data_IF_540357389222
#
_entry.id   IF_540357389222
#
_cell.length_a   1.000
_cell.length_b   1.000
_cell.length_c   1.000
_cell.angle_alpha   90.00
_cell.angle_beta   90.00
_cell.angle_gamma   90.00
#
_symmetry.space_group_name_H-M   'P 1'
#
loop_
_entity.id
_entity.type
_entity.pdbx_description
1 polymer ?
#
# COMPACT_ATOMS: atom_id res chain seq x y z
N UNK A 1 10.13 -34.80 13.65
CA UNK A 1 10.70 -34.06 12.64
C UNK A 1 9.64 -33.86 11.07
N UNK A 2 8.93 -33.00 11.01
CA UNK A 2 9.17 -31.94 10.67
C UNK A 2 9.50 -31.64 9.44
N UNK A 3 7.69 -31.53 8.83
CA UNK A 3 8.04 -31.27 7.52
C UNK A 3 7.33 -29.89 7.27
N UNK A 4 7.76 -29.15 6.69
CA UNK A 4 7.62 -27.71 5.96
C UNK A 4 8.35 -26.61 7.28
N UNK A 5 9.90 -26.33 7.20
CA UNK A 5 10.04 -25.11 7.22
C UNK A 5 9.03 -24.20 6.65
N UNK A 6 9.22 -22.90 7.98
CA UNK A 6 8.61 -21.79 7.70
C UNK A 6 9.64 -21.27 6.90
N UNK A 7 9.57 -20.83 5.24
CA UNK A 7 10.60 -20.76 4.54
C UNK A 7 9.22 -19.50 3.90
N UNK A 8 9.22 -18.41 4.94
CA UNK A 8 8.91 -16.84 5.05
C UNK A 8 9.64 -16.02 3.53
N UNK A 9 9.81 -16.78 2.75
CA UNK A 9 10.42 -15.77 1.52
C UNK A 9 8.81 -15.34 1.55
N UNK A 10 9.27 -13.94 1.89
CA UNK A 10 8.15 -12.70 1.80
C UNK A 10 8.00 -12.46 -0.21
N UNK A 11 6.70 -13.57 -0.15
CA UNK A 11 6.30 -14.06 -1.68
C UNK A 11 6.04 -12.57 -2.37
N UNK A 12 7.03 -12.11 -3.06
CA UNK A 12 7.15 -11.21 -3.93
C UNK A 12 5.81 -10.40 -4.89
N UNK A 13 5.06 -11.78 -4.87
CA UNK A 13 3.44 -12.07 -5.01
C UNK A 13 2.63 -11.39 -4.21
N UNK A 14 2.82 -11.68 -3.07
CA UNK A 14 1.73 -10.71 -2.24
C UNK A 14 1.69 -9.70 -1.75
N UNK A 15 3.13 -8.65 -1.96
CA UNK A 15 2.67 -6.96 -2.35
C UNK A 15 2.46 -6.36 -3.37
N UNK A 16 2.42 -7.11 -4.48
CA UNK A 16 1.14 -6.78 -5.82
C UNK A 16 -0.23 -6.57 -5.71
N UNK A 17 -0.82 -7.65 -4.52
CA UNK A 17 -1.87 -7.99 -4.03
C UNK A 17 -2.37 -5.99 -3.34
N UNK A 18 -1.92 -5.26 -2.75
CA UNK A 18 -1.92 -3.95 -2.01
C UNK A 18 -2.64 -2.94 -2.70
N UNK A 19 -4.59 -3.87 -2.83
CA UNK A 19 -5.11 -2.91 -3.67
C UNK A 19 -5.66 -2.21 -2.62
N UNK A 20 -6.44 -1.02 -3.43
CA UNK A 20 -7.08 0.10 -2.85
C UNK A 20 -8.48 -0.16 -2.28
N UNK A 21 -8.84 -0.70 -0.64
CA UNK A 21 -9.75 -1.01 -0.42
C UNK A 21 -11.33 -0.67 -0.86
N UNK A 22 -11.15 0.72 -1.84
CA UNK A 22 -12.52 1.33 -2.21
C UNK A 22 -12.86 1.06 -3.72
N UNK A 23 -11.52 1.03 -4.43
CA UNK A 23 -11.86 1.21 -6.13
C UNK A 23 -11.00 -0.30 -6.43
N UNK A 24 -10.51 -0.71 -5.30
CA UNK A 24 -9.65 -2.46 -6.02
C UNK A 24 -8.44 -1.95 -6.71
N UNK A 25 -8.19 -0.66 -6.70
CA UNK A 25 -6.71 0.06 -7.91
C UNK A 25 -5.77 -0.44 -7.20
N UNK A 26 -4.74 -0.35 -8.10
CA UNK A 26 -3.72 -0.49 -7.59
C UNK A 26 -3.04 0.93 -7.25
N UNK A 27 -2.30 0.93 -5.98
CA UNK A 27 -1.60 2.32 -5.13
C UNK A 27 -0.25 2.03 -5.56
N UNK A 28 -0.05 3.36 -5.73
CA UNK A 28 1.97 3.27 -6.22
C UNK A 28 2.14 3.93 -5.19
N UNK A 29 3.22 3.55 -4.36
CA UNK A 29 4.28 4.09 -3.62
C UNK A 29 5.14 4.92 -4.37
N UNK A 30 5.03 6.23 -3.91
CA UNK A 30 6.23 7.33 -3.75
C UNK A 30 6.85 7.40 -2.91
N UNK A 31 8.12 7.04 -2.72
CA UNK A 31 8.95 6.98 -2.27
C UNK A 31 9.77 8.22 -2.08
N UNK A 32 9.75 9.37 -3.00
CA UNK A 32 9.93 10.75 -2.65
C UNK A 32 9.03 11.29 -1.36
N UNK A 33 8.28 11.17 -2.00
CA UNK A 33 7.37 11.84 -0.81
C UNK A 33 6.67 11.02 0.53
N UNK A 34 6.79 9.94 0.31
CA UNK A 34 6.76 8.92 1.50
C UNK A 34 5.05 8.33 1.56
N UNK A 35 4.59 8.55 0.13
CA UNK A 35 2.66 8.65 0.20
C UNK A 35 2.35 7.48 -0.28
N UNK A 36 1.20 6.91 -0.16
CA UNK A 36 0.61 6.00 -1.40
C UNK A 36 -0.30 6.65 -2.19
N UNK A 37 0.06 6.85 -3.47
CA UNK A 37 -0.67 7.14 -4.42
C UNK A 37 -2.54 6.46 -4.81
N UNK A 38 -3.93 6.93 -4.49
CA UNK A 38 -4.31 6.42 -5.58
C UNK A 38 -4.86 7.18 -6.91
N UNK A 39 -4.51 6.61 -7.81
CA UNK A 39 -5.05 7.49 -9.09
C UNK A 39 -6.52 7.13 -9.37
N UNK A 40 -6.75 6.55 -9.06
CA UNK A 40 -8.34 6.08 -9.03
C UNK A 40 -9.48 6.80 -8.39
N UNK A 41 -8.62 6.99 -7.26
CA UNK A 41 -9.30 7.71 -6.24
C UNK A 41 -9.16 9.11 -5.88
N UNK A 42 -8.05 9.70 -7.21
CA UNK A 42 -7.48 10.88 -6.79
C UNK A 42 -6.77 11.42 -5.48
N UNK A 43 -6.49 10.54 -4.56
CA UNK A 43 -5.78 10.77 -3.71
C UNK A 43 -4.67 10.24 -2.99
N UNK A 44 -3.56 10.97 -2.20
CA UNK A 44 -2.28 10.26 -1.85
C UNK A 44 -2.74 10.03 -0.26
N UNK A 45 -2.17 9.38 0.43
CA UNK A 45 -2.22 8.48 1.36
C UNK A 45 -0.90 8.47 2.57
N UNK A 46 -0.78 9.74 3.35
CA UNK A 46 0.95 9.62 3.75
C UNK A 46 1.16 8.51 4.53
N UNK A 47 2.50 7.73 4.87
CA UNK A 47 3.17 7.57 5.60
C UNK A 47 3.63 7.79 6.29
N UNK A 48 2.74 7.63 7.89
CA UNK A 48 3.50 8.26 9.08
C UNK A 48 4.51 7.03 9.69
N UNK A 49 5.74 7.30 10.48
CA UNK A 49 6.78 6.19 11.22
C UNK A 49 6.49 4.84 10.22
N UNK A 50 6.49 4.83 9.23
CA UNK A 50 6.10 3.50 8.29
C UNK A 50 5.04 2.48 8.67
N UNK A 51 4.08 3.31 9.05
CA UNK A 51 2.43 3.01 8.80
C UNK A 51 1.44 3.96 7.75
N UNK A 52 0.60 3.28 6.84
CA UNK A 52 0.45 4.15 5.81
C UNK A 52 -0.78 4.25 6.14
N UNK A 53 -1.24 5.88 6.33
CA UNK A 53 -2.63 6.44 7.29
C UNK A 53 -3.69 6.09 5.71
N UNK A 54 -4.57 5.31 5.84
CA UNK A 54 -5.65 5.05 5.02
C UNK A 54 -6.59 6.16 5.29
N UNK A 55 -6.79 7.37 5.40
CA UNK A 55 -8.02 7.85 5.98
C UNK A 55 -8.13 8.67 5.04
N UNK A 56 -9.25 9.04 4.79
CA UNK A 56 -9.84 10.15 3.16
C UNK A 56 -9.23 11.44 3.76
N UNK A 57 -9.80 11.59 4.94
CA UNK A 57 -9.37 12.99 5.54
C UNK A 57 -8.35 13.49 5.98
N UNK A 58 -6.97 12.75 5.86
CA UNK A 58 -5.95 12.79 5.69
C UNK A 58 -4.99 12.46 4.38
N UNK A 59 -6.07 11.99 3.47
CA UNK A 59 -5.16 12.37 2.35
C UNK A 59 -5.20 13.14 1.16
N UNK A 60 -4.31 13.75 0.73
CA UNK A 60 -3.95 14.73 -0.01
C UNK A 60 -4.66 14.85 -1.29
N UNK A 61 -5.41 15.48 -2.00
CA UNK A 61 -5.73 15.28 -2.97
C UNK A 61 -5.39 15.34 -3.94
N UNK A 62 -5.16 14.81 -5.22
CA UNK A 62 -4.28 14.85 -6.04
C UNK A 62 -5.40 15.88 -7.34
N UNK A 63 -4.78 16.86 -8.15
CA UNK A 63 -5.50 17.62 -8.79
C UNK A 63 -5.64 16.83 -10.18
#
# INVERSE_FOLDING_TARGET
>A
MSADEIEAEFDRHMLESLVCPVTRAPLTYDAEAQELISRAAHLAFPIRNGIPVMIEDEARKLD
#
